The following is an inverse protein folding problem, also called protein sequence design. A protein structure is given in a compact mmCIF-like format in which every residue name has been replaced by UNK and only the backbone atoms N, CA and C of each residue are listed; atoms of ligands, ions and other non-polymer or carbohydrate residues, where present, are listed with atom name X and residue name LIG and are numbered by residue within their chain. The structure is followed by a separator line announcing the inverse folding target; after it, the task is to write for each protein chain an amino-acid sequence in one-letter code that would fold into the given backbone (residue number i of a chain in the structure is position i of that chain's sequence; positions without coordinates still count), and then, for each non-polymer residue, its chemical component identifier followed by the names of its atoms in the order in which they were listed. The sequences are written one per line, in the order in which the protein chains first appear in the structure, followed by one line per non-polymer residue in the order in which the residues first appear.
data_IF_315272205717
#
_entry.id   IF_315272205717
#
_cell.length_a   1.000
_cell.length_b   1.000
_cell.length_c   1.000
_cell.angle_alpha   90.00
_cell.angle_beta   90.00
_cell.angle_gamma   90.00
#
_symmetry.space_group_name_H-M   'P 1'
#
loop_
_entity.id
_entity.type
_entity.pdbx_description
1 polymer ?
#
# COMPACT_ATOMS: atom_id res chain seq x y z
N UNK A 1 -2.01 29.49 -2.56
CA UNK A 1 -0.35 28.88 -3.65
C UNK A 1 -0.21 27.56 -2.91
N UNK A 2 0.14 26.66 -2.08
CA UNK A 2 0.60 25.57 -2.02
C UNK A 2 -0.02 24.68 -3.38
N UNK A 3 -1.77 24.84 -2.83
CA UNK A 3 -2.58 23.71 -3.83
C UNK A 3 -2.50 24.27 -5.27
N UNK A 4 -2.57 25.36 -5.94
CA UNK A 4 -2.03 25.97 -7.26
C UNK A 4 -0.89 25.33 -7.69
N UNK A 5 0.34 25.21 -6.76
CA UNK A 5 1.79 24.65 -7.13
C UNK A 5 1.49 23.11 -7.32
N UNK A 6 0.28 22.62 -6.38
CA UNK A 6 0.26 20.86 -6.66
C UNK A 6 -0.60 20.27 -7.87
N UNK A 7 -1.87 21.47 -8.27
CA UNK A 7 -2.48 21.03 -9.66
C UNK A 7 -1.62 21.57 -10.58
N UNK A 8 0.16 21.94 -10.42
CA UNK A 8 0.67 22.45 -11.92
C UNK A 8 1.57 21.15 -11.82
N UNK A 9 1.71 20.24 -11.41
CA UNK A 9 2.79 19.17 -11.08
C UNK A 9 3.64 19.22 -9.92
N UNK A 10 3.42 20.30 -9.56
CA UNK A 10 4.33 20.54 -8.35
C UNK A 10 4.72 19.63 -6.84
N UNK A 11 5.50 18.76 -6.53
CA UNK A 11 6.15 18.40 -5.46
C UNK A 11 5.52 19.30 -4.25
N UNK A 12 4.41 18.72 -3.02
CA UNK A 12 3.66 19.39 -1.95
C UNK A 12 4.10 18.70 -0.52
N UNK A 13 5.18 18.74 0.22
CA UNK A 13 5.32 18.62 1.49
C UNK A 13 4.31 18.50 2.29
N UNK A 14 3.60 19.27 2.53
CA UNK A 14 2.38 19.67 3.01
C UNK A 14 1.29 18.51 3.24
N UNK A 15 1.21 18.09 4.66
CA UNK A 15 0.57 16.52 4.77
C UNK A 15 -1.25 17.21 4.44
N UNK A 16 -1.83 18.55 4.98
CA UNK A 16 -3.11 19.08 4.65
C UNK A 16 -3.46 19.25 3.15
N UNK A 17 -2.31 19.54 2.66
CA UNK A 17 -2.50 20.17 1.58
C UNK A 17 -2.42 19.10 0.53
N UNK A 18 -1.64 18.41 0.50
CA UNK A 18 -1.87 16.64 -0.34
C UNK A 18 -3.58 16.14 0.13
N UNK A 19 -3.66 15.98 1.22
CA UNK A 19 -4.72 15.93 1.22
C UNK A 19 -6.23 16.07 0.31
N UNK A 20 -5.99 18.04 0.42
CA UNK A 20 -7.21 18.13 -0.32
C UNK A 20 -6.57 18.48 -1.75
N UNK A 21 -5.33 18.08 -2.50
CA UNK A 21 -4.86 17.78 -3.81
C UNK A 21 -5.34 16.15 -4.16
N UNK A 22 -5.31 15.44 -2.98
CA UNK A 22 -5.63 14.10 -3.63
C UNK A 22 -7.79 14.43 -4.00
N UNK A 23 -8.79 14.74 -3.47
CA UNK A 23 -9.54 15.35 -3.80
C UNK A 23 -9.95 16.09 -4.64
N UNK A 24 -8.96 16.56 -4.85
CA UNK A 24 -9.14 18.14 -6.28
C UNK A 24 -8.43 17.22 -7.47
N UNK A 25 -7.43 16.11 -7.63
CA UNK A 25 -7.32 15.61 -8.98
C UNK A 25 -7.68 14.79 -8.75
N UNK A 26 -9.19 13.94 -8.15
CA UNK A 26 -9.86 13.07 -8.43
C UNK A 26 -11.55 13.84 -9.31
N UNK A 27 -11.35 14.68 -9.53
CA UNK A 27 -12.55 15.71 -9.87
C UNK A 27 -11.87 15.97 -11.35
N UNK A 28 -13.05 16.29 -12.52
CA UNK A 28 -13.03 16.27 -13.73
C UNK A 28 -11.79 17.47 -13.85
N UNK A 29 -11.15 17.66 -14.93
CA UNK A 29 -10.46 18.93 -15.59
C UNK A 29 -10.85 20.04 -15.61
N UNK A 30 -12.04 20.45 -15.45
CA UNK A 30 -12.77 21.32 -15.84
C UNK A 30 -13.27 22.14 -14.46
N UNK A 31 -13.38 21.56 -13.62
CA UNK A 31 -13.11 21.46 -12.15
C UNK A 31 -11.95 22.17 -11.83
N UNK A 32 -10.99 21.33 -11.91
CA UNK A 32 -9.60 21.60 -11.41
C UNK A 32 -8.88 23.07 -11.96
N UNK A 33 -9.17 22.71 -13.32
CA UNK A 33 -9.22 24.57 -13.93
C UNK A 33 -9.95 25.51 -13.47
N UNK A 34 -11.21 25.38 -13.10
CA UNK A 34 -11.85 26.53 -12.66
C UNK A 34 -11.40 26.69 -11.29
N UNK A 35 -11.21 25.95 -10.07
CA UNK A 35 -10.62 25.72 -8.79
C UNK A 35 -8.88 26.41 -9.20
N UNK A 36 -8.72 26.28 -9.74
CA UNK A 36 -7.24 26.98 -10.05
C UNK A 36 -7.02 28.33 -10.66
N UNK A 37 -7.91 28.48 -11.46
CA UNK A 37 -8.17 30.14 -11.86
C UNK A 37 -8.98 31.15 -10.67
N UNK A 38 -9.60 30.27 -9.94
CA UNK A 38 -9.90 31.20 -8.46
C UNK A 38 -9.12 31.48 -7.60
N UNK A 39 -7.97 30.00 -7.28
CA UNK A 39 -7.04 30.22 -6.66
C UNK A 39 -6.24 31.78 -7.26
N UNK A 40 -5.81 31.63 -7.89
CA UNK A 40 -4.72 32.91 -8.86
C UNK A 40 -5.37 34.28 -8.80
N UNK A 41 -6.75 34.04 -8.86
CA UNK A 41 -7.76 35.43 -9.20
C UNK A 41 -7.97 35.83 -7.61
N UNK A 42 -7.36 35.15 -6.78
CA UNK A 42 -7.53 35.47 -5.23
C UNK A 42 -6.48 36.95 -4.61
N UNK A 43 -6.59 37.97 -4.45
CA UNK A 43 -5.99 39.09 -4.64
C UNK A 43 -4.91 38.61 -2.99
N UNK A 44 -3.59 39.25 -2.79
CA UNK A 44 -2.73 38.91 -1.47
C UNK A 44 -3.26 39.89 -0.74
N UNK A 45 -4.42 41.12 -0.58
CA UNK A 45 -5.22 41.68 -0.03
C UNK A 45 -6.23 42.21 -0.49
N UNK A 46 -6.77 42.91 0.57
CA UNK A 46 -8.43 43.38 0.03
C UNK A 46 -8.26 44.78 1.06
N UNK A 47 -8.67 46.07 0.26
CA UNK A 47 -9.32 47.36 1.23
C UNK A 47 -10.12 47.86 1.25
N UNK A 48 -11.09 47.83 2.67
CA UNK A 48 -12.15 48.71 2.62
C UNK A 48 -12.18 49.88 3.62
N UNK A 49 -12.16 50.95 3.22
CA UNK A 49 -12.56 52.38 3.92
C UNK A 49 -10.85 52.51 4.92
N UNK A 50 -10.71 52.15 5.84
CA UNK A 50 -9.35 52.57 7.10
C UNK A 50 -9.36 50.74 7.35
N UNK A 51 -9.83 49.61 6.36
CA UNK A 51 -9.35 48.25 6.94
C UNK A 51 -8.55 47.50 5.21
N UNK A 52 -7.77 47.02 6.00
CA UNK A 52 -6.90 45.94 5.23
C UNK A 52 -7.02 44.64 6.00
N UNK A 53 -7.41 44.11 4.49
CA UNK A 53 -7.99 42.49 4.86
C UNK A 53 -6.88 42.03 4.16
N UNK A 54 -6.24 40.24 5.22
CA UNK A 54 -5.32 39.81 4.76
C UNK A 54 -4.86 38.90 5.18
N UNK A 55 -3.92 37.32 4.84
CA UNK A 55 -4.13 36.19 5.16
C UNK A 55 -3.58 36.08 6.44
N UNK A 56 -1.92 36.35 6.48
CA UNK A 56 -0.84 36.33 7.18
C UNK A 56 -1.09 37.85 8.51
N UNK A 57 -0.01 37.95 8.99
CA UNK A 57 0.04 38.64 10.18
C UNK A 57 1.44 39.84 9.70
N UNK A 58 0.98 40.69 9.57
CA UNK A 58 1.79 41.80 8.90
C UNK A 58 2.43 42.72 10.05
N UNK A 59 3.40 43.92 9.91
CA UNK A 59 3.71 45.10 11.03
C UNK A 59 3.74 45.94 10.20
N UNK A 60 3.56 46.31 9.06
CA UNK A 60 3.03 47.57 7.88
C UNK A 60 2.43 47.42 6.97
N UNK A 61 1.61 48.09 6.25
CA UNK A 61 1.33 48.05 5.40
C UNK A 61 1.78 49.17 4.22
N UNK A 62 2.11 48.61 3.09
CA UNK A 62 2.30 49.35 2.19
C UNK A 62 2.31 48.10 0.51
N UNK A 63 0.95 48.29 -0.47
CA UNK A 63 0.99 47.56 -1.33
C UNK A 63 2.04 47.45 -2.50
N UNK A 64 2.42 48.61 -2.38
CA UNK A 64 4.04 48.87 -3.30
C UNK A 64 5.19 48.29 -2.63
N UNK A 65 5.60 48.31 -1.39
CA UNK A 65 6.98 47.76 -0.84
C UNK A 65 6.67 46.41 0.04
N UNK A 66 5.20 46.06 0.23
CA UNK A 66 5.61 44.82 0.61
C UNK A 66 5.27 43.57 -0.02
N UNK A 67 6.22 42.62 0.28
CA UNK A 67 6.12 41.53 -0.68
C UNK A 67 4.95 40.92 -0.02
N UNK A 68 4.60 40.66 -1.60
CA UNK A 68 3.07 39.42 -1.55
C UNK A 68 3.26 38.47 -0.70
N UNK A 69 4.30 38.15 -0.30
CA UNK A 69 4.65 36.05 0.29
C UNK A 69 4.15 37.13 1.93
N UNK A 70 4.72 37.55 2.19
CA UNK A 70 4.26 38.58 3.94
C UNK A 70 3.26 38.51 4.15
N UNK A 71 2.09 39.26 3.06
CA UNK A 71 0.33 39.13 3.39
C UNK A 71 -0.19 37.95 3.24
N UNK A 72 0.68 36.91 2.70
CA UNK A 72 -0.02 35.56 2.35
C UNK A 72 0.04 35.16 3.70
N UNK A 73 1.46 34.70 4.21
CA UNK A 73 2.01 33.18 5.55
C UNK A 73 2.29 34.00 6.64
N UNK A 74 2.48 35.82 6.51
CA UNK A 74 2.65 36.58 7.54
C UNK A 74 4.35 36.42 8.10
N UNK A 75 4.80 37.55 9.06
CA UNK A 75 6.30 37.64 9.38
C UNK A 75 6.33 36.76 10.62
N UNK A 76 5.29 36.07 11.90
CA UNK A 76 5.86 35.58 12.73
C UNK A 76 6.13 34.10 12.28
N UNK A 77 6.64 33.57 13.25
CA UNK A 77 7.20 32.61 13.18
C UNK A 77 6.73 31.37 14.52
N UNK A 78 5.85 30.52 14.42
CA UNK A 78 5.62 29.67 15.79
C UNK A 78 6.45 29.73 17.40
N UNK A 79 7.86 29.81 16.77
CA UNK A 79 8.86 29.88 17.94
C UNK A 79 9.42 30.94 18.90
N UNK A 80 9.28 32.47 17.93
CA UNK A 80 9.62 33.36 18.41
C UNK A 80 8.34 34.15 19.22
N UNK A 81 8.96 34.61 19.85
CA UNK A 81 7.82 35.76 20.72
C UNK A 81 7.96 37.14 19.68
N UNK A 82 6.91 37.19 19.25
CA UNK A 82 7.10 38.61 18.13
C UNK A 82 5.73 39.13 17.88
N UNK A 83 5.30 40.44 18.77
CA UNK A 83 4.70 41.08 18.64
C UNK A 83 3.82 41.58 17.49
N UNK A 84 3.61 41.08 16.38
CA UNK A 84 3.05 41.89 14.64
C UNK A 84 2.16 42.99 14.97
N UNK A 85 0.80 42.59 16.35
CA UNK A 85 -0.25 43.02 16.26
C UNK A 85 0.37 44.49 16.72
N UNK A 86 1.38 44.47 18.03
CA UNK A 86 1.99 45.45 18.74
C UNK A 86 2.44 46.93 17.63
N UNK A 87 3.41 46.40 16.44
CA UNK A 87 3.95 46.76 16.08
C UNK A 87 3.08 47.62 14.77
N UNK A 88 2.12 46.46 14.33
CA UNK A 88 1.52 47.31 13.25
C UNK A 88 0.99 48.25 13.89
N UNK A 89 0.19 48.28 15.24
CA UNK A 89 -0.66 49.76 15.55
C UNK A 89 0.01 51.03 15.67
N UNK A 90 1.69 51.00 16.07
CA UNK A 90 2.45 51.82 15.96
C UNK A 90 2.89 52.42 14.45
N UNK A 91 3.42 51.54 13.37
CA UNK A 91 3.49 51.99 12.15
C UNK A 91 2.61 52.16 11.27
N UNK A 92 1.25 51.79 11.55
CA UNK A 92 0.14 51.97 10.48
C UNK A 92 -1.13 52.73 11.34
N UNK A 93 -1.71 53.80 10.89
CA UNK A 93 -2.97 54.08 11.27
C UNK A 93 -4.63 53.10 10.53
N UNK A 94 -4.14 52.52 9.78
CA UNK A 94 -5.13 51.41 9.25
C UNK A 94 -5.61 50.56 10.38
N UNK A 95 -6.84 49.60 9.84
CA UNK A 95 -7.13 48.59 11.26
C UNK A 95 -6.61 47.17 10.14
N UNK A 96 -6.09 46.60 10.87
CA UNK A 96 -6.06 45.56 10.04
C UNK A 96 -6.71 43.49 10.43
N UNK A 97 -7.41 43.15 9.63
CA UNK A 97 -8.34 42.04 9.77
C UNK A 97 -7.17 41.09 9.30
N UNK A 98 -7.06 39.99 9.90
CA UNK A 98 -6.35 38.25 9.69
C UNK A 98 -6.84 37.43 9.53
N UNK A 99 -6.52 36.75 8.68
CA UNK A 99 -7.34 34.77 8.71
C UNK A 99 -7.25 34.30 9.18
N UNK A 100 -5.62 33.63 9.38
CA UNK A 100 -4.71 32.54 9.77
C UNK A 100 -4.07 32.32 10.70
N UNK A 101 -3.56 33.43 11.31
CA UNK A 101 -2.91 33.56 12.68
C UNK A 101 -3.92 34.01 13.87
N UNK A 102 -3.67 33.91 15.14
CA UNK A 102 -4.52 33.70 16.26
C UNK A 102 -3.87 35.66 16.70
N UNK A 103 -4.04 36.32 17.10
CA UNK A 103 -3.56 37.64 17.65
C UNK A 103 -2.52 37.61 18.63
N UNK A 104 -1.32 38.22 18.28
CA UNK A 104 -0.02 38.35 19.20
C UNK A 104 -0.09 38.77 20.23
N UNK A 105 -0.99 39.85 20.15
CA UNK A 105 -0.90 40.90 21.45
C UNK A 105 -2.94 41.52 21.26
N UNK A 106 -3.55 41.94 22.52
CA UNK A 106 -4.52 42.48 22.43
C UNK A 106 -4.70 43.96 22.14
N UNK A 107 -5.96 44.57 21.62
CA UNK A 107 -5.71 46.12 21.15
C UNK A 107 -6.46 46.08 20.52
N UNK A 108 -6.71 47.64 20.14
CA UNK A 108 -7.86 48.39 18.99
C UNK A 108 -6.96 48.05 17.30
N UNK A 109 -8.01 48.19 16.55
CA UNK A 109 -7.70 48.24 15.08
C UNK A 109 -6.45 47.07 14.70
N UNK A 110 -6.50 45.69 15.90
CA UNK A 110 -6.00 44.35 14.91
C UNK A 110 -6.87 43.49 15.23
N UNK A 111 -7.40 42.57 14.28
CA UNK A 111 -8.62 41.37 14.72
C UNK A 111 -7.92 39.98 13.70
N UNK A 112 -8.16 39.38 14.35
CA UNK A 112 -8.18 38.14 13.47
C UNK A 112 -9.32 37.17 13.51
N UNK A 113 -9.61 36.53 12.58
CA UNK A 113 -10.98 35.56 12.44
C UNK A 113 -10.40 34.14 12.29
N UNK A 114 -8.79 33.82 13.07
CA UNK A 114 -8.79 32.67 13.18
C UNK A 114 -9.14 32.26 14.68
N UNK A 115 -10.19 31.46 14.68
CA UNK A 115 -10.46 31.02 15.59
C UNK A 115 -10.37 29.73 16.20
N UNK A 116 -9.69 29.00 15.19
CA UNK A 116 -9.55 27.54 15.23
C UNK A 116 -10.14 26.47 14.28
N UNK A 117 -10.84 27.29 13.72
CA UNK A 117 -11.22 26.21 13.17
C UNK A 117 -11.14 24.83 12.49
N UNK A 118 -9.91 24.89 12.44
CA UNK A 118 -9.04 23.42 11.70
C UNK A 118 -9.34 22.12 12.68
N UNK A 119 -9.18 22.87 14.34
CA UNK A 119 -8.90 21.80 15.37
C UNK A 119 -10.60 22.46 16.71
N UNK A 120 -11.19 22.16 15.53
CA UNK A 120 -13.13 22.22 16.60
C UNK A 120 -13.85 23.54 16.73
N UNK A 121 -12.48 24.90 16.55
CA UNK A 121 -13.30 25.85 16.45
C UNK A 121 -14.53 26.65 15.65
N UNK A 122 -15.07 27.52 15.65
CA UNK A 122 -16.28 27.68 14.89
C UNK A 122 -15.14 28.37 13.63
N UNK A 123 -15.64 28.47 11.89
CA UNK A 123 -15.26 29.24 10.86
C UNK A 123 -16.03 31.06 11.25
N UNK A 124 -15.01 31.72 11.77
CA UNK A 124 -15.67 33.14 12.07
C UNK A 124 -15.05 33.78 10.65
N UNK A 125 -16.50 35.09 10.79
CA UNK A 125 -17.11 36.04 9.78
C UNK A 125 -16.99 37.65 10.51
N UNK A 126 -16.48 38.65 10.13
CA UNK A 126 -16.98 39.86 10.63
C UNK A 126 -17.59 40.73 9.63
N UNK A 127 -18.62 40.99 10.11
CA UNK A 127 -19.08 42.28 9.64
C UNK A 127 -18.77 43.12 9.54
N UNK A 128 -18.18 44.36 8.83
CA UNK A 128 -18.41 45.88 8.71
C UNK A 128 -18.92 46.80 8.07
N UNK A 129 -18.87 48.46 8.38
CA UNK A 129 -18.03 48.51 9.46
C UNK A 129 -18.36 48.07 11.03
N UNK A 130 -19.18 47.52 11.32
CA UNK A 130 -19.41 47.09 12.86
C UNK A 130 -18.69 46.68 13.77
N UNK A 131 -18.21 45.57 12.76
CA UNK A 131 -17.05 44.61 13.78
C UNK A 131 -17.37 43.46 14.47
N UNK A 132 -18.77 43.26 13.94
CA UNK A 132 -20.26 41.81 14.42
C UNK A 132 -19.29 41.25 14.15
N UNK A 133 -18.84 39.92 14.85
CA UNK A 133 -18.54 38.31 14.82
C UNK A 133 -19.82 37.58 14.49
N UNK A 134 -19.65 36.93 13.43
CA UNK A 134 -20.66 35.59 13.43
C UNK A 134 -19.96 34.52 13.42
N UNK A 135 -20.33 33.31 13.95
CA UNK A 135 -19.47 32.14 14.19
C UNK A 135 -20.41 31.39 13.64
N UNK A 136 -19.83 30.43 12.50
CA UNK A 136 -21.00 29.31 12.36
C UNK A 136 -19.72 28.44 12.59
N UNK A 137 -20.46 27.06 13.44
CA UNK A 137 -20.07 25.89 13.76
C UNK A 137 -19.27 25.10 12.95
N UNK A 138 -18.03 24.91 13.00
CA UNK A 138 -17.32 24.02 12.19
C UNK A 138 -16.93 22.50 13.11
N UNK A 139 -17.59 21.01 12.08
CA UNK A 139 -17.32 19.94 12.54
C UNK A 139 -15.90 19.34 12.50
N UNK A 140 -14.95 19.97 11.80
CA UNK A 140 -13.69 19.62 11.53
C UNK A 140 -12.48 19.57 12.60
N UNK A 141 -11.77 18.72 12.93
CA UNK A 141 -11.14 18.79 14.16
C UNK A 141 -9.89 18.01 13.63
N UNK A 142 -8.77 18.26 13.34
CA UNK A 142 -7.58 17.66 13.15
C UNK A 142 -7.31 16.98 14.23
N UNK A 143 -7.58 17.12 15.61
CA UNK A 143 -6.77 16.43 16.44
C UNK A 143 -7.65 14.97 16.79
N UNK A 144 -8.98 15.26 16.14
CA UNK A 144 -9.72 13.58 15.91
C UNK A 144 -9.68 12.91 14.99
N UNK A 145 -8.31 12.84 13.86
CA UNK A 145 -8.43 12.30 12.84
C UNK A 145 -7.85 10.95 13.35
N UNK A 146 -7.88 9.77 13.08
CA UNK A 146 -7.87 8.39 12.50
C UNK A 146 -6.41 8.67 11.57
N UNK A 147 -5.13 8.00 11.98
CA UNK A 147 -4.30 8.65 11.45
C UNK A 147 -4.66 7.43 10.09
N UNK A 148 -3.85 8.24 8.87
CA UNK A 148 -3.83 7.18 7.56
C UNK A 148 -3.19 5.74 7.74
N UNK A 149 -3.22 5.09 6.32
CA UNK A 149 -2.43 4.19 6.28
C UNK A 149 -0.58 4.14 6.33
N UNK A 150 -0.63 4.79 5.62
CA UNK A 150 1.03 5.87 5.72
C UNK A 150 1.33 6.46 6.93
N UNK A 151 0.75 7.14 7.39
CA UNK A 151 0.74 7.29 8.83
C UNK A 151 0.98 6.16 10.25
N UNK A 152 0.46 5.11 9.65
CA UNK A 152 0.57 3.54 10.51
C UNK A 152 1.74 2.96 10.29
N UNK A 153 1.97 3.30 9.13
CA UNK A 153 3.34 2.12 8.33
C UNK A 153 4.88 3.23 9.10
N UNK A 154 4.80 4.37 8.79
CA UNK A 154 6.48 5.49 9.05
C UNK A 154 6.84 4.86 10.46
N UNK A 155 6.59 3.98 11.76
CA UNK A 155 7.21 3.73 12.59
C UNK A 155 7.71 2.14 12.28
N UNK A 156 6.91 1.48 11.10
CA UNK A 156 7.42 0.48 10.95
C UNK A 156 8.71 0.63 9.86
N UNK A 157 8.38 1.82 9.20
CA UNK A 157 9.48 2.03 8.14
C UNK A 157 10.73 3.05 9.01
N UNK A 158 10.45 3.11 10.28
CA UNK A 158 11.72 4.04 10.83
C UNK A 158 12.67 2.52 11.20
N UNK A 159 11.89 1.85 12.32
CA UNK A 159 12.21 0.13 12.16
C UNK A 159 12.66 -0.78 11.35
N UNK A 160 12.76 -0.27 10.06
CA UNK A 160 13.55 -0.94 9.00
C UNK A 160 12.52 -2.38 8.65
N UNK A 161 11.24 -2.74 9.24
CA UNK A 161 10.56 -3.68 9.42
C UNK A 161 9.49 -3.82 7.76
N UNK A 162 9.50 -1.81 7.49
CA UNK A 162 8.90 -1.92 5.96
C UNK A 162 9.71 -1.04 5.30
N UNK A 163 9.53 -0.92 4.21
CA UNK A 163 10.01 -0.37 2.76
C UNK A 163 9.08 -0.17 2.52
N UNK A 164 9.19 1.36 1.71
CA UNK A 164 8.51 2.45 0.94
C UNK A 164 9.20 2.67 -0.54
N UNK A 165 8.36 2.61 -1.54
CA UNK A 165 8.90 3.47 -3.05
C UNK A 165 7.90 4.27 -3.30
N UNK A 166 8.11 5.08 -3.85
CA UNK A 166 7.56 6.21 -4.51
C UNK A 166 7.25 7.01 -6.17
N UNK A 167 6.34 6.49 -6.68
CA UNK A 167 6.36 7.05 -8.31
C UNK A 167 5.47 8.08 -8.34
N UNK A 168 5.42 9.22 -9.02
CA UNK A 168 4.74 10.23 -8.67
C UNK A 168 4.34 10.68 -7.44
N UNK A 169 2.93 10.73 -7.73
CA UNK A 169 1.93 10.71 -6.40
C UNK A 169 1.15 9.37 -5.62
N UNK A 170 2.10 8.86 -5.82
CA UNK A 170 1.83 7.02 -5.42
C UNK A 170 2.90 6.49 -4.58
N UNK A 171 2.56 5.98 -3.66
CA UNK A 171 3.95 5.38 -2.47
C UNK A 171 3.05 3.77 -2.56
N UNK A 172 3.77 3.01 -2.91
CA UNK A 172 3.95 1.90 -2.10
C UNK A 172 4.74 1.11 -0.94
N UNK A 173 3.90 0.08 0.22
CA UNK A 173 5.00 -0.12 1.29
C UNK A 173 4.83 -1.58 0.94
N UNK A 174 6.30 -2.12 1.62
CA UNK A 174 5.81 -3.64 1.38
C UNK A 174 6.63 -3.88 2.62
N UNK A 175 6.53 -5.10 3.11
CA UNK A 175 7.58 -5.89 4.16
C UNK A 175 9.15 -5.97 3.92
N UNK A 176 9.91 -5.52 4.88
CA UNK A 176 11.14 -6.03 4.53
C UNK A 176 11.71 -7.69 4.58
N UNK A 177 12.96 -7.64 4.11
CA UNK A 177 13.62 -9.21 4.52
C UNK A 177 13.66 -9.49 5.96
N UNK A 178 13.73 -8.03 7.45
CA UNK A 178 13.98 -8.65 8.38
C UNK A 178 12.67 -8.57 8.96
N UNK A 179 11.52 -8.15 8.50
CA UNK A 179 10.45 -8.24 9.11
C UNK A 179 9.88 -9.85 8.48
N UNK A 180 10.36 -10.21 7.54
CA UNK A 180 10.12 -12.15 7.23
C UNK A 180 11.31 -13.05 8.35
N UNK A 181 12.05 -12.82 8.34
CA UNK A 181 12.94 -13.40 9.17
C UNK A 181 13.35 -12.76 10.89
N UNK A 182 11.90 -12.45 11.13
CA UNK A 182 12.05 -12.37 12.35
C UNK A 182 10.18 -11.99 13.47
N UNK A 183 10.19 -13.57 13.37
CA UNK A 183 8.93 -14.13 13.02
C UNK A 183 8.15 -13.12 14.95
N UNK A 184 8.33 -13.02 15.74
CA UNK A 184 7.62 -11.97 16.49
C UNK A 184 7.07 -10.99 16.37
N UNK A 185 7.54 -10.32 15.05
CA UNK A 185 6.82 -9.12 14.32
C UNK A 185 5.82 -8.89 14.11
N UNK A 186 4.91 -10.20 13.91
CA UNK A 186 4.13 -10.80 13.10
C UNK A 186 3.24 -10.54 14.10
N UNK A 187 2.96 -10.76 15.71
CA UNK A 187 2.31 -11.00 16.47
C UNK A 187 2.31 -9.07 16.98
N UNK A 188 3.52 -9.00 17.01
CA UNK A 188 3.73 -7.16 17.44
C UNK A 188 3.24 -6.02 16.79
N UNK A 189 2.91 -6.43 15.32
CA UNK A 189 2.41 -5.23 14.61
C UNK A 189 1.58 -6.20 13.32
N UNK A 190 0.11 -6.52 14.24
CA UNK A 190 -0.43 -7.36 13.13
C UNK A 190 -0.63 -6.85 11.70
N UNK A 191 -0.44 -5.31 11.30
CA UNK A 191 -0.86 -4.36 10.52
C UNK A 191 0.38 -4.41 9.46
N UNK A 192 1.47 -4.86 9.94
CA UNK A 192 1.96 -5.74 8.80
C UNK A 192 2.05 -5.99 7.71
N UNK A 193 1.29 -7.76 8.63
CA UNK A 193 0.55 -8.04 7.26
C UNK A 193 0.04 -7.39 5.75
N UNK A 194 -0.81 -6.27 6.29
CA UNK A 194 -0.85 -5.62 5.17
C UNK A 194 -0.45 -4.79 4.20
N UNK A 195 0.89 -4.64 4.72
CA UNK A 195 2.11 -3.82 3.73
C UNK A 195 2.89 -4.94 3.34
N UNK A 196 1.84 -5.72 1.80
CA UNK A 196 2.46 -6.73 0.70
C UNK A 196 1.98 -6.10 -0.43
N UNK A 197 2.56 -4.46 -0.68
CA UNK A 197 2.38 -4.16 -2.19
C UNK A 197 1.84 -3.34 -2.19
N UNK A 198 0.90 -2.76 -0.69
CA UNK A 198 -0.12 -1.41 -0.98
C UNK A 198 0.42 -0.35 -1.08
N UNK A 199 -0.65 -0.09 -2.47
CA UNK A 199 -0.29 1.38 -2.55
C UNK A 199 -1.04 2.48 -2.30
N UNK A 200 -0.63 3.65 -1.37
CA UNK A 200 -1.23 4.95 -1.19
C UNK A 200 -1.22 5.94 -1.82
N UNK A 201 -2.19 6.47 -1.85
CA UNK A 201 -2.20 8.04 -2.75
C UNK A 201 -1.54 9.19 -1.88
N UNK A 202 -1.81 10.28 -2.50
CA UNK A 202 -1.52 11.67 -1.79
C UNK A 202 -1.96 11.93 0.14
N UNK A 203 -3.08 11.20 0.10
CA UNK A 203 -4.01 11.70 1.27
C UNK A 203 -3.38 10.42 2.11
N UNK A 204 -2.58 9.49 1.68
CA UNK A 204 -1.70 8.40 2.79
C UNK A 204 -2.61 7.26 2.54
N UNK A 205 -3.77 7.30 2.13
CA UNK A 205 -4.78 6.05 2.32
C UNK A 205 -4.80 5.48 1.53
N UNK A 206 -5.20 3.78 1.23
CA UNK A 206 -4.62 2.72 0.42
C UNK A 206 -5.72 3.42 -0.72
N UNK A 207 -5.07 3.17 -2.07
CA UNK A 207 -5.56 3.07 -3.71
C UNK A 207 -5.58 1.47 -4.31
N UNK A 208 -4.99 0.87 -3.70
CA UNK A 208 -4.84 -0.64 -3.66
C UNK A 208 -5.55 -1.49 -3.10
N UNK A 209 -5.72 -2.83 -3.12
CA UNK A 209 -5.72 -3.14 -2.58
C UNK A 209 -4.99 -4.77 -2.30
N UNK A 210 -3.82 -5.13 -2.43
CA UNK A 210 -3.52 -6.46 -2.55
C UNK A 210 -3.90 -7.23 -1.21
N UNK A 211 -3.23 -8.76 -1.94
CA UNK A 211 -3.62 -9.64 -0.58
C UNK A 211 -2.77 -9.37 0.74
N UNK A 212 -2.90 -10.08 1.36
CA UNK A 212 -2.32 -9.19 3.15
C UNK A 212 -1.62 -10.39 3.20
N UNK A 213 -0.35 -11.00 3.77
CA UNK A 213 0.94 -11.85 4.10
C UNK A 213 -0.65 -12.91 4.61
N UNK A 214 -0.19 -14.32 3.96
CA UNK A 214 -0.36 -15.34 4.75
C UNK A 214 0.15 -16.21 4.91
N UNK A 215 0.30 -17.22 5.83
CA UNK A 215 1.38 -17.86 6.27
C UNK A 215 1.12 -19.21 5.69
N UNK A 216 2.43 -19.88 5.46
CA UNK A 216 2.32 -21.08 4.92
C UNK A 216 1.36 -22.75 6.44
N UNK A 217 0.87 -23.77 6.12
CA UNK A 217 0.51 -24.68 6.94
C UNK A 217 2.14 -25.22 7.82
N UNK A 218 1.40 -25.45 9.34
CA UNK A 218 2.41 -25.11 9.95
C UNK A 218 3.74 -24.38 10.06
N UNK A 219 3.68 -23.40 9.39
CA UNK A 219 4.59 -21.79 9.91
C UNK A 219 3.81 -20.85 10.97
N UNK A 220 4.36 -20.85 12.15
CA UNK A 220 4.11 -20.08 13.29
C UNK A 220 2.58 -20.43 13.47
N UNK A 221 2.67 -21.87 13.56
CA UNK A 221 1.52 -22.57 14.07
C UNK A 221 0.44 -22.64 13.49
N UNK A 222 -0.14 -21.77 12.06
CA UNK A 222 -1.22 -21.45 11.54
C UNK A 222 -1.53 -23.58 10.55
N UNK A 223 -2.58 -23.35 11.01
CA UNK A 223 -3.34 -24.94 10.78
C UNK A 223 -4.85 -24.70 11.31
N UNK A 224 -5.85 -25.79 10.42
CA UNK A 224 -7.19 -25.52 10.78
C UNK A 224 -7.55 -26.72 11.27
N UNK A 225 -8.68 -26.84 11.70
CA UNK A 225 -9.56 -28.38 12.34
C UNK A 225 -9.46 -28.89 10.54
N UNK A 226 -9.25 -29.88 10.86
CA UNK A 226 -9.76 -30.99 9.41
C UNK A 226 -10.80 -31.13 9.35
N UNK A 227 -11.70 -31.00 9.68
CA UNK A 227 -13.49 -30.85 9.59
C UNK A 227 -14.16 -29.49 8.97
N UNK A 228 -12.99 -28.54 8.57
CA UNK A 228 -12.94 -27.06 8.70
C UNK A 228 -13.33 -27.30 7.26
N UNK A 229 -14.85 -26.70 6.84
CA UNK A 229 -14.91 -26.18 5.43
C UNK A 229 -14.23 -25.01 4.94
N UNK A 230 -13.49 -25.48 3.41
CA UNK A 230 -12.69 -24.71 2.52
C UNK A 230 -13.10 -24.69 1.07
N UNK A 231 -12.46 -23.64 0.85
CA UNK A 231 -12.07 -23.43 -1.04
C UNK A 231 -10.46 -23.98 -1.30
N UNK A 232 -10.30 -24.91 -2.00
CA UNK A 232 -8.91 -25.41 -2.04
C UNK A 232 -8.93 -24.43 -3.49
N UNK A 233 -7.91 -23.88 -4.12
CA UNK A 233 -7.69 -22.64 -4.85
C UNK A 233 -6.14 -23.43 -5.72
N UNK A 234 -5.92 -24.23 -6.74
CA UNK A 234 -4.73 -24.18 -7.20
C UNK A 234 -3.62 -22.91 -6.84
N UNK A 235 -2.47 -22.81 -6.56
CA UNK A 235 -1.84 -22.51 -6.59
C UNK A 235 -0.68 -22.47 -7.38
N UNK A 236 -0.77 -21.60 -8.27
CA UNK A 236 -0.11 -21.53 -8.92
C UNK A 236 1.36 -20.81 -9.02
N UNK A 237 2.28 -21.11 -9.70
CA UNK A 237 3.85 -20.93 -9.36
C UNK A 237 4.34 -20.10 -10.31
N UNK A 238 3.66 -18.74 -10.29
CA UNK A 238 4.29 -17.51 -10.87
C UNK A 238 4.94 -16.28 -10.03
N UNK A 239 4.63 -15.16 -10.35
CA UNK A 239 4.69 -13.91 -9.73
C UNK A 239 3.35 -13.05 -9.70
N UNK A 240 3.20 -12.85 -8.57
CA UNK A 240 2.23 -11.84 -7.78
C UNK A 240 2.40 -10.63 -8.80
N UNK A 241 1.09 -10.10 -9.63
CA UNK A 241 1.39 -8.53 -10.43
C UNK A 241 -0.42 -8.20 -9.96
N UNK A 242 -0.40 -7.27 -9.47
CA UNK A 242 -1.23 -6.12 -8.96
C UNK A 242 -1.66 -4.97 -9.95
N UNK A 243 -2.88 -5.03 -10.52
CA UNK A 243 -3.32 -3.77 -11.48
C UNK A 243 -4.88 -2.98 -10.92
N UNK A 244 -4.93 -1.89 -10.59
CA UNK A 244 -6.33 -0.75 -10.39
C UNK A 244 -5.77 0.42 -10.98
N UNK A 245 -6.86 0.99 -11.01
CA UNK A 245 -7.47 2.35 -12.10
C UNK A 245 -6.20 3.44 -11.31
N UNK A 246 -5.37 4.02 -11.78
CA UNK A 246 -4.92 5.27 -11.39
C UNK A 246 -5.36 6.23 -10.71
N UNK A 247 -5.41 6.64 -9.60
CA UNK A 247 -6.46 7.89 -8.68
C UNK A 247 -6.24 8.74 -9.62
N UNK A 248 -5.36 9.37 -10.29
CA UNK A 248 -5.79 11.28 -10.15
C UNK A 248 -5.10 10.89 -11.98
N UNK A 249 -5.56 9.71 -12.88
CA UNK A 249 -5.65 9.70 -14.56
C UNK A 249 -6.31 8.34 -14.41
N UNK A 250 -7.53 8.96 -14.80
CA UNK A 250 -8.90 7.86 -14.90
C UNK A 250 -8.45 6.62 -16.27
N UNK A 251 -7.40 7.29 -17.00
CA UNK A 251 -7.37 6.16 -18.27
C UNK A 251 -6.25 5.51 -18.22
N UNK A 252 -5.32 5.28 -16.78
CA UNK A 252 -4.24 4.78 -17.29
C UNK A 252 -4.64 3.69 -15.95
N UNK A 253 -4.02 1.82 -16.18
CA UNK A 253 -3.85 1.16 -15.48
C UNK A 253 -2.51 0.99 -14.86
N UNK A 254 -2.51 1.44 -13.13
CA UNK A 254 -1.30 0.67 -12.39
C UNK A 254 -1.06 -0.63 -12.31
N UNK A 255 0.25 -0.85 -12.84
CA UNK A 255 0.52 -2.31 -12.62
C UNK A 255 2.07 -2.52 -11.42
N UNK A 256 2.15 -3.45 -10.18
CA UNK A 256 3.22 -3.61 -9.71
C UNK A 256 3.20 -4.75 -9.22
N UNK A 257 4.39 -4.96 -9.06
CA UNK A 257 5.13 -6.56 -9.13
C UNK A 257 6.04 -5.83 -7.78
N UNK A 258 5.80 -7.54 -7.00
CA UNK A 258 6.65 -7.77 -6.09
C UNK A 258 7.21 -6.90 -5.05
N UNK A 259 6.14 -5.80 -4.72
CA UNK A 259 6.39 -4.32 -4.59
C UNK A 259 7.14 -3.81 -5.25
N UNK A 260 7.09 -2.66 -6.13
CA UNK A 260 7.75 -2.34 -7.08
C UNK A 260 6.74 -1.97 -8.30
N UNK A 261 7.18 -0.41 -8.49
CA UNK A 261 7.02 -0.11 -9.88
C UNK A 261 7.41 0.10 -11.07
N UNK A 262 8.93 -0.17 -11.02
CA UNK A 262 9.68 -1.01 -12.44
C UNK A 262 10.38 -1.85 -11.94
N UNK A 263 10.96 -2.50 -13.29
CA UNK A 263 12.01 -3.15 -13.17
C UNK A 263 11.51 -4.66 -14.56
N UNK A 264 11.78 -5.66 -14.39
CA UNK A 264 11.95 -6.89 -15.29
C UNK A 264 10.56 -7.45 -14.89
N UNK A 265 10.15 -7.68 -14.16
CA UNK A 265 9.16 -8.20 -13.59
C UNK A 265 7.74 -7.58 -13.94
N UNK A 266 7.72 -6.17 -14.04
CA UNK A 266 6.66 -5.34 -14.58
C UNK A 266 6.60 -4.95 -15.80
N UNK A 267 8.11 -5.34 -16.25
CA UNK A 267 7.86 -5.01 -18.17
C UNK A 267 7.18 -6.49 -18.58
N UNK A 268 7.87 -7.34 -18.03
CA UNK A 268 6.91 -8.82 -18.25
C UNK A 268 5.03 -9.03 -17.51
N UNK A 269 5.31 -8.34 -16.71
CA UNK A 269 3.73 -8.10 -16.51
C UNK A 269 2.88 -7.26 -17.48
N UNK A 270 3.46 -6.08 -17.84
CA UNK A 270 3.22 -5.34 -18.78
C UNK A 270 2.98 -5.97 -20.10
N UNK A 271 3.85 -6.63 -20.74
CA UNK A 271 3.78 -7.71 -21.98
C UNK A 271 2.77 -8.68 -22.13
N UNK A 272 2.51 -9.28 -20.50
CA UNK A 272 1.22 -9.95 -20.68
C UNK A 272 -0.13 -9.00 -21.05
N UNK A 273 -0.11 -8.02 -19.98
CA UNK A 273 -1.26 -7.15 -19.72
C UNK A 273 -1.89 -6.77 -21.23
N UNK A 274 -0.43 -6.29 -22.07
CA UNK A 274 -1.07 -5.78 -23.92
C UNK A 274 -1.10 -6.67 -24.81
N UNK A 275 -1.01 -7.81 -24.37
CA UNK A 275 -1.92 -9.02 -24.85
C UNK A 275 -2.99 -8.94 -25.33
N UNK A 276 -2.96 -9.59 -26.67
CA UNK A 276 -4.68 -10.14 -26.53
C UNK A 276 -5.83 -8.97 -26.26
N UNK A 277 -5.35 -7.48 -26.65
CA UNK A 277 -6.60 -6.76 -25.94
C UNK A 277 -6.61 -6.62 -24.50
N UNK A 278 -6.12 -7.79 -23.43
CA UNK A 278 -6.06 -7.51 -22.32
C UNK A 278 -6.32 -6.02 -21.26
N UNK A 279 -5.28 -5.43 -21.60
CA UNK A 279 -5.01 -3.87 -21.30
C UNK A 279 -6.82 -3.06 -21.55
N UNK A 280 -7.29 -3.04 -22.33
CA UNK A 280 -8.31 -2.44 -23.09
C UNK A 280 -9.39 -3.04 -22.38
N UNK A 281 -9.84 -4.39 -22.05
CA UNK A 281 -10.67 -4.87 -21.13
C UNK A 281 -10.62 -4.55 -19.83
N UNK A 282 -9.38 -4.67 -18.88
CA UNK A 282 -8.94 -4.58 -17.42
C UNK A 282 -9.20 -2.98 -17.16
N UNK A 283 -9.29 -2.02 -17.68
CA UNK A 283 -9.08 -0.22 -18.09
C UNK A 283 -10.32 -0.43 -18.06
N UNK A 284 -11.50 -0.76 -18.62
CA UNK A 284 -12.95 -0.60 -18.78
C UNK A 284 -13.36 -1.25 -17.41
N UNK A 285 -13.47 -2.55 -17.17
CA UNK A 285 -13.60 -3.40 -16.32
C UNK A 285 -12.89 -2.33 -15.25
N UNK A 286 -12.50 -1.69 -14.62
CA UNK A 286 -11.08 -1.19 -13.86
C UNK A 286 -12.27 0.53 -13.51
N UNK A 287 -13.00 1.12 -14.44
CA UNK A 287 -13.23 2.21 -14.91
C UNK A 287 -14.68 2.09 -14.30
N UNK A 288 -15.25 1.00 -14.74
CA UNK A 288 -16.49 0.32 -13.83
C UNK A 288 -16.46 -0.07 -12.83
N UNK A 289 -15.39 0.15 -12.25
CA UNK A 289 -14.89 -0.60 -10.58
C UNK A 289 -13.94 -0.05 -9.83
N UNK A 290 -13.89 1.60 -10.46
CA UNK A 290 -12.59 2.17 -9.27
C UNK A 290 -12.05 1.96 -7.96
N UNK A 291 -12.79 1.32 -7.40
CA UNK A 291 -11.96 1.42 -6.14
C UNK A 291 -11.57 -0.73 -5.87
N UNK A 292 -11.59 -1.15 -6.98
CA UNK A 292 -11.13 -2.52 -6.85
C UNK A 292 -9.60 -2.84 -7.10
N UNK A 293 -8.70 -3.33 -6.88
CA UNK A 293 -7.65 -4.10 -7.32
C UNK A 293 -7.63 -5.23 -8.09
N UNK A 294 -6.97 -6.04 -9.35
CA UNK A 294 -7.24 -6.83 -9.45
C UNK A 294 -5.77 -7.88 -9.28
N UNK A 295 -5.87 -8.91 -9.07
CA UNK A 295 -4.70 -9.62 -8.79
C UNK A 295 -4.57 -10.84 -9.58
N UNK A 296 -3.41 -11.38 -9.99
CA UNK A 296 -2.85 -12.34 -11.02
C UNK A 296 -1.78 -13.03 -10.37
N UNK A 297 -1.61 -14.15 -10.73
CA UNK A 297 -0.93 -14.97 -11.29
C UNK A 297 0.35 -14.84 -12.08
N UNK A 298 1.21 -13.97 -12.09
CA UNK A 298 1.98 -14.03 -13.95
C UNK A 298 2.72 -15.23 -14.36
N UNK A 299 2.29 -16.20 -15.30
CA UNK A 299 3.69 -17.14 -15.77
C UNK A 299 3.76 -16.21 -17.03
N UNK A 300 5.44 -15.80 -16.55
CA UNK A 300 6.27 -15.54 -18.40
C UNK A 300 7.30 -16.10 -18.79
N UNK A 301 7.18 -16.83 -19.58
CA UNK A 301 8.33 -17.53 -19.79
C UNK A 301 9.83 -17.62 -19.66
N UNK A 302 10.10 -16.14 -19.27
CA UNK A 302 11.70 -15.85 -18.98
C UNK A 302 11.66 -16.24 -17.55
N UNK A 303 10.29 -16.57 -16.54
CA UNK A 303 11.07 -16.06 -15.23
C UNK A 303 11.13 -17.68 -15.09
N UNK A 304 12.15 -18.55 -14.78
CA UNK A 304 11.88 -19.55 -14.09
C UNK A 304 11.45 -20.32 -12.38
N UNK A 305 10.44 -20.73 -12.57
CA UNK A 305 10.14 -21.27 -11.54
C UNK A 305 10.36 -23.05 -11.57
N UNK A 306 9.73 -23.30 -9.99
CA UNK A 306 9.87 -24.57 -9.79
C UNK A 306 9.15 -25.61 -10.48
N UNK A 307 7.37 -25.69 -10.70
CA UNK A 307 6.72 -26.08 -11.78
C UNK A 307 7.17 -25.21 -12.64
N UNK A 308 6.81 -26.05 -13.84
CA UNK A 308 7.26 -26.06 -15.11
C UNK A 308 5.86 -26.19 -15.50
N UNK A 309 5.77 -24.58 -16.71
CA UNK A 309 4.71 -24.71 -17.02
C UNK A 309 4.91 -24.85 -19.03
N UNK A 310 3.27 -25.11 -19.65
CA UNK A 310 3.99 -25.43 -20.79
C UNK A 310 3.38 -23.54 -21.31
N UNK A 311 3.77 -23.11 -23.05
CA UNK A 311 2.89 -21.98 -23.34
C UNK A 311 1.72 -21.99 -23.09
N UNK A 312 0.75 -22.54 -23.43
CA UNK A 312 -0.43 -23.10 -22.76
C UNK A 312 -0.88 -22.09 -21.56
N UNK A 313 -0.12 -22.46 -20.66
CA UNK A 313 -0.08 -21.11 -19.15
C UNK A 313 0.54 -20.09 -19.68
N UNK A 314 1.05 -19.80 -20.30
CA UNK A 314 1.57 -17.96 -20.03
C UNK A 314 0.50 -17.29 -20.39
N UNK A 315 0.60 -16.42 -19.39
CA UNK A 315 -0.18 -15.45 -19.35
C UNK A 315 -0.63 -14.58 -17.67
N UNK A 316 -1.43 -13.47 -17.95
CA UNK A 316 -1.78 -13.31 -16.20
C UNK A 316 -3.13 -13.98 -16.16
N UNK A 317 -2.96 -15.24 -15.25
CA UNK A 317 -4.46 -15.77 -14.42
C UNK A 317 -4.68 -14.83 -13.51
N UNK A 318 -6.27 -14.27 -13.40
CA UNK A 318 -6.62 -13.71 -12.15
C UNK A 318 -6.59 -14.78 -11.01
N UNK A 319 -6.58 -14.48 -9.99
CA UNK A 319 -6.78 -15.20 -8.80
C UNK A 319 -6.98 -14.23 -7.69
N UNK A 320 -7.29 -13.12 -7.75
CA UNK A 320 -8.08 -12.43 -6.92
C UNK A 320 -8.81 -10.94 -7.34
N UNK A 321 -9.29 -10.14 -6.55
CA UNK A 321 -10.15 -9.27 -6.42
C UNK A 321 -10.49 -8.39 -5.11
N UNK A 322 -9.50 -6.89 -5.33
CA UNK A 322 -10.01 -6.60 -3.41
C UNK A 322 -10.23 -5.21 -3.88
N UNK A 323 -11.95 -5.41 -3.29
CA UNK A 323 -12.58 -3.72 -3.47
C UNK A 323 -12.07 -3.29 -1.64
N UNK A 324 -11.36 -1.70 -2.17
CA UNK A 324 -10.89 -0.75 -1.40
C UNK A 324 -11.89 -0.57 0.38
N UNK A 325 -13.11 -0.85 0.05
CA UNK A 325 -14.28 -0.84 1.12
C UNK A 325 -14.65 -2.17 1.66
N UNK A 326 -14.40 -3.41 0.49
CA UNK A 326 -14.73 -4.36 0.99
C UNK A 326 -14.03 -5.54 1.10
N UNK A 327 -14.48 -6.64 1.00
CA UNK A 327 -13.50 -7.89 0.97
C UNK A 327 -12.75 -8.04 -0.55
N UNK A 328 -12.50 -9.51 -0.38
CA UNK A 328 -11.70 -9.60 -1.75
C UNK A 328 -13.17 -11.38 -2.17
N UNK A 329 -13.66 -11.04 -3.93
CA UNK A 329 -14.51 -11.87 -4.65
C UNK A 329 -14.33 -12.88 -3.91
N UNK A 330 -15.03 -13.67 -4.15
CA UNK A 330 -15.54 -15.89 -4.44
C UNK A 330 -15.08 -15.72 -5.60
N UNK A 331 -14.50 -17.21 -5.34
CA UNK A 331 -14.37 -17.93 -6.27
C UNK A 331 -15.24 -17.82 -7.66
N UNK A 332 -16.66 -17.90 -7.76
CA UNK A 332 -17.35 -17.67 -8.78
C UNK A 332 -17.69 -16.37 -9.07
N UNK A 333 -17.08 -15.62 -8.14
CA UNK A 333 -17.20 -13.86 -8.66
C UNK A 333 -15.80 -13.86 -9.35
N UNK A 334 -14.74 -14.15 -9.50
CA UNK A 334 -13.72 -14.59 -9.83
C UNK A 334 -13.69 -14.76 -11.09
N UNK A 335 -14.15 -15.83 -11.48
CA UNK A 335 -14.55 -16.44 -12.71
C UNK A 335 -15.15 -15.57 -13.31
N UNK A 336 -16.68 -15.38 -13.00
CA UNK A 336 -17.17 -14.51 -13.97
C UNK A 336 -16.39 -12.85 -14.25
N UNK A 337 -15.59 -12.44 -13.67
CA UNK A 337 -14.68 -11.46 -13.97
C UNK A 337 -13.47 -12.03 -14.83
N UNK A 338 -13.12 -13.25 -14.67
CA UNK A 338 -12.49 -13.52 -15.77
C UNK A 338 -12.62 -14.10 -17.23
N UNK A 339 -14.20 -14.30 -17.18
CA UNK A 339 -14.83 -14.43 -18.57
C UNK A 339 -14.91 -13.19 -19.16
N UNK A 340 -15.15 -12.34 -18.70
CA UNK A 340 -15.51 -11.10 -18.93
C UNK A 340 -14.28 -10.25 -19.50
N UNK A 341 -13.03 -10.41 -18.69
CA UNK A 341 -11.54 -10.20 -18.92
C UNK A 341 -11.17 -10.99 -20.07
N UNK A 342 -11.45 -12.04 -20.72
CA UNK A 342 -11.04 -13.74 -21.27
C UNK A 342 -9.38 -13.57 -20.65
N UNK A 343 -9.51 -13.89 -19.92
CA UNK A 343 -8.16 -14.61 -18.84
C UNK A 343 -8.31 -15.80 -18.18
N UNK A 344 -7.40 -16.49 -17.99
CA UNK A 344 -7.28 -18.33 -17.16
C UNK A 344 -7.42 -17.68 -15.76
N UNK A 345 -7.67 -19.21 -15.06
CA UNK A 345 -7.85 -19.04 -13.63
C UNK A 345 -7.66 -20.16 -13.45
N UNK A 346 -7.22 -20.25 -12.12
CA UNK A 346 -6.60 -21.75 -11.58
C UNK A 346 -7.81 -22.46 -11.71
N UNK A 347 -7.91 -23.49 -11.08
CA UNK A 347 -8.70 -25.04 -10.61
C UNK A 347 -8.85 -24.91 -9.17
N UNK A 348 -10.25 -24.59 -8.78
CA UNK A 348 -10.95 -24.50 -7.82
C UNK A 348 -11.98 -25.49 -6.98
N UNK A 349 -12.18 -26.21 -5.70
CA UNK A 349 -13.26 -26.68 -5.28
C UNK A 349 -13.52 -26.59 -3.70
N UNK A 350 -14.21 -26.89 -3.28
CA UNK A 350 -14.82 -26.79 -1.84
C UNK A 350 -14.59 -28.12 -1.44
N UNK A 351 -13.72 -28.57 -0.32
CA UNK A 351 -13.62 -29.57 0.51
C UNK A 351 -13.63 -29.18 1.86
N UNK A 352 -13.01 -30.13 2.77
CA UNK A 352 -12.60 -30.28 4.43
C UNK A 352 -11.39 -29.48 4.14
N UNK A 353 -10.76 -29.14 5.19
CA UNK A 353 -9.01 -28.65 5.20
C UNK A 353 -8.74 -30.14 5.53
N UNK A 354 -8.95 -31.24 5.61
CA UNK A 354 -8.27 -32.91 5.84
C UNK A 354 -8.08 -33.36 4.20
N UNK A 355 -9.39 -33.28 3.38
CA UNK A 355 -9.21 -33.58 1.91
C UNK A 355 -8.37 -32.93 1.07
N UNK A 356 -8.01 -31.43 1.68
CA UNK A 356 -7.25 -30.46 0.60
C UNK A 356 -6.20 -31.31 0.98
N UNK A 357 -5.03 -31.47 2.37
CA UNK A 357 -4.16 -32.11 2.88
C UNK A 357 -4.04 -33.33 1.67
N UNK A 358 -5.06 -34.50 1.94
CA UNK A 358 -5.04 -35.47 1.20
C UNK A 358 -4.73 -35.07 -0.13
N UNK A 359 -5.10 -34.35 -0.67
CA UNK A 359 -5.27 -33.86 -1.97
C UNK A 359 -3.87 -33.45 -2.85
N UNK A 360 -3.41 -32.70 -1.51
CA UNK A 360 -2.16 -32.40 -1.60
C UNK A 360 -0.54 -32.64 -2.22
N UNK A 361 -0.99 -34.44 -1.44
CA UNK A 361 -0.02 -35.58 -1.28
C UNK A 361 0.17 -36.39 -2.69
N UNK A 362 -1.16 -35.65 -3.88
CA UNK A 362 -1.11 -36.37 -5.21
C UNK A 362 -1.20 -35.03 -6.32
N UNK A 363 -0.65 -34.20 -5.76
CA UNK A 363 -0.45 -33.54 -7.19
C UNK A 363 0.96 -33.09 -7.11
N UNK A 364 1.16 -32.61 -8.75
CA UNK A 364 2.55 -32.17 -9.24
C UNK A 364 2.78 -30.91 -9.31
N UNK A 365 1.93 -29.87 -8.84
CA UNK A 365 1.89 -28.29 -8.92
C UNK A 365 2.13 -27.94 -7.54
N UNK A 366 2.38 -26.80 -7.45
CA UNK A 366 2.75 -25.65 -5.95
C UNK A 366 2.16 -25.96 -4.92
N UNK A 367 0.80 -26.45 -5.02
CA UNK A 367 -0.10 -26.82 -4.04
C UNK A 367 -1.64 -26.15 -4.00
N UNK A 368 -1.88 -25.58 -2.95
CA UNK A 368 -3.31 -24.95 -2.76
C UNK A 368 -3.47 -23.75 -1.88
N UNK A 369 -4.43 -22.40 -2.27
CA UNK A 369 -4.07 -21.90 -1.21
C UNK A 369 -5.67 -21.73 -0.54
N UNK A 370 -6.04 -22.01 0.13
CA UNK A 370 -6.63 -22.71 1.21
C UNK A 370 -7.73 -21.00 1.78
N UNK A 371 -9.24 -20.89 1.14
CA UNK A 371 -10.05 -19.51 1.95
C UNK A 371 -11.12 -20.42 2.74
N UNK A 372 -11.84 -19.59 3.73
CA UNK A 372 -12.09 -20.50 4.97
C UNK A 372 -13.91 -20.51 3.81
N UNK A 373 -14.64 -21.10 3.99
CA UNK A 373 -15.73 -21.37 3.23
C UNK A 373 -16.96 -20.68 3.94
N UNK A 374 -16.82 -20.07 5.23
CA UNK A 374 -17.56 -19.37 6.19
C UNK A 374 -17.73 -17.92 5.38
N UNK A 375 -16.64 -17.32 5.21
CA UNK A 375 -16.44 -15.75 5.26
C UNK A 375 -15.66 -15.68 3.86
N UNK A 376 -14.99 -16.53 3.20
CA UNK A 376 -13.80 -16.60 2.12
C UNK A 376 -12.53 -16.14 2.34
N UNK A 377 -12.38 -15.88 3.90
CA UNK A 377 -10.77 -15.61 4.16
C UNK A 377 -9.97 -16.14 3.85
N UNK A 378 -8.81 -15.78 3.22
CA UNK A 378 -7.59 -16.82 2.93
C UNK A 378 -6.58 -16.66 4.35
N UNK A 379 -6.96 -18.75 4.45
CA UNK A 379 -6.24 -19.33 5.91
C UNK A 379 -4.88 -19.34 5.79
N UNK A 380 -4.47 -20.02 4.96
CA UNK A 380 -3.44 -20.82 4.67
C UNK A 380 -3.22 -20.72 3.18
N UNK A 381 -1.35 -21.06 3.40
CA UNK A 381 -1.10 -21.71 1.76
C UNK A 381 -0.22 -22.87 2.18
N UNK A 382 -1.10 -24.01 1.44
CA UNK A 382 -0.79 -25.64 1.77
C UNK A 382 -0.03 -25.78 0.43
N UNK A 383 1.31 -26.17 0.71
CA UNK A 383 2.46 -27.01 -0.23
C UNK A 383 2.27 -28.07 -0.45
N UNK A 384 2.28 -28.82 -1.91
CA UNK A 384 2.75 -30.29 -2.04
C UNK A 384 3.82 -30.77 -1.43
N UNK A 385 3.60 -31.55 -1.23
CA UNK A 385 5.40 -32.49 -0.82
C UNK A 385 5.83 -32.54 -2.70
N UNK A 386 5.69 -32.70 -3.58
CA UNK A 386 6.03 -32.59 -4.77
C UNK A 386 7.40 -31.36 -4.93
N UNK A 387 5.99 -30.17 -4.55
CA UNK A 387 6.47 -28.91 -4.61
C UNK A 387 8.24 -28.81 -3.65
N UNK A 388 7.67 -29.21 -2.50
CA UNK A 388 8.36 -28.73 -1.13
C UNK A 388 9.84 -29.68 -1.73
N UNK A 389 9.59 -30.84 -1.99
CA UNK A 389 10.78 -31.62 -2.60
C UNK A 389 11.47 -31.31 -3.51
N UNK A 390 11.01 -31.00 -4.34
CA UNK A 390 11.59 -30.31 -5.68
C UNK A 390 12.37 -29.06 -5.68
N UNK A 391 11.64 -28.30 -4.64
CA UNK A 391 11.94 -26.84 -4.57
C UNK A 391 13.54 -27.21 -3.79
N UNK A 392 13.82 -28.16 -2.20
CA UNK A 392 14.57 -28.29 -1.79
C UNK A 392 16.02 -28.67 -2.36
N UNK A 393 15.81 -29.59 -3.33
CA UNK A 393 16.52 -30.67 -4.30
C UNK A 393 17.64 -29.16 -4.86
N UNK A 394 16.21 -28.57 -5.63
CA UNK A 394 17.28 -27.70 -6.24
C UNK A 394 18.03 -26.46 -5.79
N UNK A 395 17.70 -26.07 -4.46
CA UNK A 395 18.49 -25.31 -3.70
C UNK A 395 19.78 -26.25 -2.94
N UNK A 396 20.00 -27.78 -3.33
CA UNK A 396 20.92 -28.62 -2.62
C UNK A 396 22.40 -28.71 -3.80
N UNK A 397 23.01 -27.70 -4.62
CA UNK A 397 24.12 -28.08 -5.29
C UNK A 397 25.53 -28.49 -4.23
N UNK A 398 26.42 -29.15 -4.49
CA UNK A 398 27.20 -29.77 -3.82
C UNK A 398 27.98 -28.72 -2.81
N UNK A 399 27.89 -27.14 -3.19
CA UNK A 399 28.70 -26.74 -2.22
C UNK A 399 27.56 -25.87 -1.52
N UNK A 400 26.50 -25.74 -1.60
CA UNK A 400 25.28 -25.32 -0.59
C UNK A 400 24.96 -27.16 0.50
N UNK A 401 25.38 -28.00 0.07
CA UNK A 401 25.61 -29.33 0.45
C UNK A 401 26.38 -29.18 2.03
N UNK A 402 27.47 -28.62 1.34
CA UNK A 402 29.13 -28.47 2.49
C UNK A 402 28.36 -27.30 3.29
N UNK A 403 27.66 -26.21 2.40
CA UNK A 403 27.38 -25.13 3.81
C UNK A 403 26.29 -25.62 4.82
N UNK A 404 25.24 -26.28 4.35
CA UNK A 404 24.33 -26.80 5.17
C UNK A 404 24.70 -27.87 6.32
N UNK A 405 26.07 -28.78 6.13
CA UNK A 405 26.82 -29.18 7.37
C UNK A 405 27.46 -28.38 8.37
N UNK A 406 27.96 -27.49 7.51
CA UNK A 406 29.50 -26.63 8.03
C UNK A 406 28.54 -25.56 9.36
N UNK A 407 27.43 -25.13 8.60
CA UNK A 407 26.46 -23.80 9.15
C UNK A 407 24.96 -23.91 8.85
N UNK A 408 24.33 -24.90 9.92
CA UNK A 408 22.88 -25.47 9.62
C UNK A 408 21.84 -24.03 10.21
N UNK A 409 22.48 -23.45 11.22
CA UNK A 409 21.48 -22.78 11.31
C UNK A 409 21.28 -21.49 10.36
N UNK A 410 22.66 -20.67 9.69
CA UNK A 410 22.87 -20.31 8.44
C UNK A 410 21.96 -20.56 7.23
N UNK A 411 22.52 -21.45 6.90
CA UNK A 411 21.71 -22.32 6.29
C UNK A 411 19.97 -22.65 6.02
N UNK A 412 19.62 -22.95 7.66
CA UNK A 412 18.22 -22.56 8.02
C UNK A 412 18.08 -21.19 7.28
N UNK A 413 18.78 -19.94 7.62
CA UNK A 413 18.24 -18.69 7.12
C UNK A 413 17.76 -18.44 6.36
N UNK A 414 18.05 -19.15 5.04
CA UNK A 414 17.93 -19.20 3.56
C UNK A 414 16.95 -20.06 2.79
N UNK A 415 16.35 -20.56 4.02
CA UNK A 415 15.32 -21.68 3.34
C UNK A 415 13.81 -21.11 4.70
N UNK A 416 12.28 -21.66 3.71
CA UNK A 416 11.53 -21.57 4.29
C UNK A 416 11.45 -22.14 5.56
N UNK A 417 10.78 -21.64 6.51
CA UNK A 417 10.77 -22.37 8.63
C UNK A 417 10.23 -23.69 8.39
N UNK A 418 9.63 -23.95 7.18
CA UNK A 418 9.18 -26.13 7.41
C UNK A 418 9.97 -26.26 6.66
N UNK A 419 11.47 -25.96 6.55
CA UNK A 419 12.33 -27.21 5.91
C UNK A 419 13.26 -27.17 7.08
N UNK A 420 13.23 -26.56 8.30
CA UNK A 420 14.01 -26.70 9.00
C UNK A 420 14.11 -27.82 9.65
N UNK A 421 13.37 -28.54 10.02
CA UNK A 421 13.24 -30.01 10.46
C UNK A 421 13.47 -30.91 9.43
N UNK A 422 13.24 -30.94 8.56
CA UNK A 422 14.13 -31.57 7.15
C UNK A 422 15.83 -31.94 7.57
N UNK A 423 16.00 -30.01 7.42
CA UNK A 423 17.81 -30.37 7.59
C UNK A 423 18.28 -30.65 8.93
N UNK A 424 17.20 -30.62 9.96
CA UNK A 424 17.59 -31.13 11.19
C UNK A 424 17.83 -32.99 11.28
N UNK A 425 17.30 -33.42 10.44
CA UNK A 425 16.81 -34.81 9.96
C UNK A 425 17.96 -35.48 8.98
N UNK A 426 18.37 -34.43 7.83
CA UNK A 426 19.63 -35.08 7.33
C UNK A 426 20.69 -35.08 8.07
N UNK A 427 21.28 -33.77 8.63
CA UNK A 427 22.44 -33.83 9.43
C UNK A 427 22.39 -34.82 10.61
N UNK A 428 21.19 -35.17 11.14
CA UNK A 428 21.49 -35.86 12.74
C UNK A 428 21.39 -37.15 11.81
N UNK A 429 21.19 -37.94 10.49
CA UNK A 429 20.72 -39.12 9.96
C UNK A 429 21.98 -39.41 9.36
N UNK A 430 22.33 -38.57 8.63
CA UNK A 430 23.16 -38.92 7.24
C UNK A 430 24.16 -38.09 7.57
N UNK A 431 25.95 -38.40 7.23
CA UNK A 431 26.57 -38.00 7.24
C UNK A 431 27.27 -37.18 6.14
N UNK A 432 27.64 -35.85 6.01
CA UNK A 432 28.15 -35.26 4.93
C UNK A 432 28.59 -35.58 3.85
N UNK A 433 29.33 -36.71 3.73
CA UNK A 433 30.17 -37.56 3.09
C UNK A 433 29.68 -38.60 2.50
N UNK A 434 28.59 -39.46 3.01
CA UNK A 434 27.29 -39.60 2.37
C UNK A 434 25.80 -39.38 1.54
N UNK A 435 25.66 -37.89 2.11
CA UNK A 435 24.86 -36.98 1.83
C UNK A 435 25.48 -36.53 -0.05
N UNK A 436 26.91 -36.40 0.27
CA UNK A 436 27.60 -36.04 -1.52
C UNK A 436 27.58 -36.96 -2.30
N UNK A 437 27.71 -38.23 -1.69
CA UNK A 437 28.01 -40.06 -2.58
C UNK A 437 26.81 -40.10 -3.16
N UNK A 438 25.38 -39.66 -2.37
CA UNK A 438 24.21 -40.25 -3.02
C UNK A 438 24.02 -39.57 -4.32
N UNK A 439 22.92 -40.87 -5.05
CA UNK A 439 22.58 -40.55 -6.14
C UNK A 439 21.31 -39.14 -5.96
N UNK A 440 20.92 -38.46 -6.99
CA UNK A 440 19.78 -37.84 -6.95
C UNK A 440 18.84 -38.39 -6.57
N UNK A 441 18.29 -39.76 -7.26
CA UNK A 441 17.26 -40.76 -6.82
C UNK A 441 16.95 -40.89 -5.32
N UNK A 442 18.33 -41.21 -4.54
CA UNK A 442 18.28 -41.65 -3.24
C UNK A 442 18.14 -40.30 -2.47
N UNK A 443 18.70 -39.06 -2.33
CA UNK A 443 18.71 -37.85 -2.17
C UNK A 443 16.62 -37.68 -1.78
N UNK A 444 16.36 -38.05 -3.37
CA UNK A 444 14.77 -37.56 -3.31
C UNK A 444 14.30 -38.27 -2.54
N UNK A 445 14.43 -39.35 -3.07
CA UNK A 445 13.34 -40.75 -1.88
C UNK A 445 13.56 -40.37 -0.78
N UNK A 446 14.73 -39.96 0.19
CA UNK A 446 14.65 -39.78 1.38
C UNK A 446 14.13 -37.90 1.64
N UNK A 447 14.30 -37.35 0.90
CA UNK A 447 13.18 -35.92 1.51
C UNK A 447 11.72 -36.47 0.99
N UNK A 448 11.68 -36.86 0.08
CA UNK A 448 10.21 -37.68 -0.05
C UNK A 448 9.39 -38.51 1.27
N UNK A 449 10.13 -39.32 1.77
CA UNK A 449 9.73 -40.35 2.84
C UNK A 449 9.53 -39.15 4.11
N UNK A 450 10.50 -38.25 3.95
CA UNK A 450 10.38 -36.92 5.32
C UNK A 450 9.34 -36.27 5.30
N UNK A 451 9.00 -35.69 4.34
CA UNK A 451 7.75 -35.11 4.21
C UNK A 451 6.39 -35.48 4.41
N UNK A 452 6.32 -36.49 3.70
CA UNK A 452 5.38 -37.73 3.67
C UNK A 452 5.04 -37.83 5.38
N UNK A 453 5.72 -38.05 6.34
CA UNK A 453 5.46 -38.64 7.46
C UNK A 453 5.46 -36.86 8.37
N UNK A 454 6.12 -35.95 8.04
CA UNK A 454 5.71 -34.64 8.72
C UNK A 454 4.36 -34.41 7.92
N UNK A 455 3.50 -34.24 6.90
CA UNK A 455 2.49 -33.94 5.99
C UNK A 455 1.39 -34.56 6.24
N UNK A 456 1.90 -35.86 7.06
CA UNK A 456 0.62 -36.59 7.60
C UNK A 456 -0.87 -35.37 8.07
#
# INVERSE_FOLDING_TARGET
NNLARGLRDGNIKNKSTRKTLHKMLRCDRAYQTRVLAFIRSLPTFYRYRNYVLCHGDIEWFDPLLQPAQARVYGDSRRNEAHDTDGIFRQTSRLTIIRGHIPLTSAGERTYSLETGAGFGGPITAMQLPEHRQLQIPCKFDYSQRSPSFAERMEPLVAQKLVKRVTQGALTLFKYSSKAFFTPSVWDEYPELMLARGVVVGLDGNPVSRPFPRTFNYLESNTTLPYETNVTAVEKLNGFLVSTFLHPYAPDEVVVTCSGSFQGDYIEYAKSLLYNNGLYGRALAWLKDHPTTTLLWEAIHPEDPHIIQYGPEYHGLHLIGAGALDGGFDSEDGLDAIAAILHTPRPTWFACTFGDAIAKSHHVEHEGFMVRLASDGTYALKLKSPYYLRTKFLARLNPKKSKFMYAQPQKFKQELDEAFWPLVDAIISQVTQASWLSWTDTKRRDFVQTWINEVYQ
#
